data_IF_791365546542
#
_entry.id   IF_791365546542
#
_cell.length_a   1.000
_cell.length_b   1.000
_cell.length_c   1.000
_cell.angle_alpha   90.00
_cell.angle_beta   90.00
_cell.angle_gamma   90.00
#
_symmetry.space_group_name_H-M   'P 1'
#
loop_
_entity.id
_entity.type
_entity.pdbx_description
1 polymer ?
#
# COMPACT_ATOMS: atom_id res chain seq x y z
N UNK A 1 12.85 -10.92 -24.57
CA UNK A 1 11.62 -10.14 -23.96
C UNK A 1 11.81 -10.63 -22.49
N UNK A 2 12.15 -9.51 -21.37
CA UNK A 2 12.28 -9.70 -20.08
C UNK A 2 10.84 -9.76 -19.70
N UNK A 3 9.73 -10.42 -19.13
CA UNK A 3 8.66 -10.32 -18.78
C UNK A 3 9.37 -10.11 -17.35
N UNK A 4 9.04 -8.81 -17.00
CA UNK A 4 8.84 -8.43 -15.56
C UNK A 4 8.70 -8.81 -14.75
N UNK A 5 8.88 -9.98 -13.59
CA UNK A 5 7.88 -10.24 -12.71
C UNK A 5 7.29 -9.29 -11.92
N UNK A 6 5.83 -9.48 -12.12
CA UNK A 6 5.51 -8.64 -11.37
C UNK A 6 5.38 -8.87 -9.96
N UNK A 7 5.54 -8.38 -8.56
CA UNK A 7 5.84 -8.46 -7.02
C UNK A 7 4.42 -7.97 -6.47
N UNK A 8 3.52 -8.78 -5.62
CA UNK A 8 2.41 -8.09 -5.01
C UNK A 8 2.86 -7.33 -3.65
N UNK A 9 3.24 -6.07 -3.16
CA UNK A 9 4.46 -5.54 -1.96
C UNK A 9 3.82 -6.11 -0.46
N UNK A 10 4.39 -6.40 -0.08
CA UNK A 10 4.10 -7.68 1.27
C UNK A 10 3.53 -8.49 1.06
N UNK A 11 3.69 -9.74 -0.08
CA UNK A 11 3.16 -10.94 0.45
C UNK A 11 4.26 -11.87 0.44
N UNK A 12 5.33 -11.55 0.18
CA UNK A 12 6.72 -11.75 1.08
C UNK A 12 6.88 -11.06 2.29
N UNK A 13 7.43 -11.32 3.89
CA UNK A 13 7.81 -10.76 4.30
C UNK A 13 9.40 -10.26 4.42
N UNK A 14 9.89 -9.41 4.99
CA UNK A 14 11.18 -9.27 4.22
C UNK A 14 11.51 -7.97 6.10
N UNK A 15 12.84 -8.69 6.53
CA UNK A 15 13.12 -7.91 7.85
C UNK A 15 13.33 -6.73 7.74
N UNK A 16 14.08 -5.97 6.57
CA UNK A 16 14.12 -4.47 6.34
C UNK A 16 13.29 -3.53 5.86
N UNK A 17 12.08 -3.96 5.59
CA UNK A 17 10.89 -3.45 4.80
C UNK A 17 9.52 -4.33 5.22
N UNK A 18 8.37 -3.60 5.83
CA UNK A 18 7.06 -3.56 5.95
C UNK A 18 6.38 -2.71 4.84
N UNK A 19 4.85 -3.55 4.67
CA UNK A 19 4.25 -2.80 3.64
C UNK A 19 2.57 -2.61 4.44
N UNK A 20 2.11 -1.59 4.42
CA UNK A 20 1.27 -1.21 4.46
C UNK A 20 -0.02 -0.40 3.38
N UNK A 21 -1.33 -0.89 3.64
CA UNK A 21 -2.44 -0.53 2.64
C UNK A 21 -2.93 0.29 3.09
N UNK A 22 -3.27 1.77 2.29
CA UNK A 22 -4.32 2.53 3.02
C UNK A 22 -5.80 2.95 2.27
N UNK A 23 -6.66 3.07 2.73
CA UNK A 23 -8.32 3.51 1.92
C UNK A 23 -8.28 4.71 2.15
N UNK A 24 -8.02 5.28 0.82
CA UNK A 24 -8.50 6.98 0.78
C UNK A 24 -9.71 6.93 -0.11
N UNK A 25 -10.54 7.13 1.22
CA UNK A 25 -12.18 7.80 1.45
C UNK A 25 -12.36 8.90 0.12
N UNK A 26 -13.13 9.32 -0.82
CA UNK A 26 -13.16 9.79 -1.85
C UNK A 26 -13.75 11.22 -1.03
N UNK A 27 -13.79 11.57 0.10
CA UNK A 27 -14.74 12.08 0.80
C UNK A 27 -13.86 12.97 1.73
N UNK A 28 -12.32 12.81 1.94
CA UNK A 28 -11.43 12.60 3.14
C UNK A 28 -10.45 13.84 2.20
N UNK A 29 -11.23 15.16 2.02
CA UNK A 29 -10.11 16.12 1.73
C UNK A 29 -9.07 16.33 0.22
N UNK A 30 -8.05 16.98 0.52
CA UNK A 30 -7.86 16.92 -0.70
C UNK A 30 -6.69 15.39 -0.83
N UNK A 31 -6.38 14.16 0.15
CA UNK A 31 -5.88 13.25 -0.26
C UNK A 31 -6.46 12.16 -1.12
N UNK A 32 -5.37 11.90 -2.31
CA UNK A 32 -5.52 11.22 -3.35
C UNK A 32 -4.15 10.12 -3.57
N UNK A 33 -4.00 9.27 -4.41
CA UNK A 33 -3.10 8.31 -4.61
C UNK A 33 -1.65 9.11 -5.34
N UNK A 34 -1.73 10.33 -5.38
CA UNK A 34 -0.42 10.90 -5.82
C UNK A 34 0.23 11.99 -4.17
N UNK A 35 -0.26 11.75 -3.09
CA UNK A 35 -0.14 12.14 -1.85
C UNK A 35 -0.33 11.67 -0.46
N UNK A 36 -1.17 10.58 -0.65
CA UNK A 36 -1.32 9.73 0.65
C UNK A 36 -0.16 9.72 1.42
N UNK A 37 1.17 9.15 0.97
CA UNK A 37 2.05 8.49 1.54
C UNK A 37 2.71 10.04 2.55
N UNK A 38 2.33 10.98 1.82
CA UNK A 38 3.02 12.40 2.53
C UNK A 38 1.76 13.17 3.49
N UNK A 39 0.66 12.79 3.43
CA UNK A 39 -0.55 12.94 3.72
C UNK A 39 -0.20 12.50 5.14
N UNK A 40 -0.35 11.05 4.97
CA UNK A 40 -0.46 10.33 6.49
C UNK A 40 1.06 10.43 7.17
N UNK A 41 2.26 10.42 7.00
CA UNK A 41 3.63 10.34 7.57
C UNK A 41 3.44 11.95 8.03
N UNK A 42 3.18 13.19 7.33
CA UNK A 42 3.03 13.97 7.97
C UNK A 42 1.21 14.60 8.88
N UNK A 43 1.00 13.81 9.00
CA UNK A 43 -0.03 13.76 10.20
C UNK A 43 -0.14 13.96 11.71
N UNK A 44 1.27 13.27 12.11
CA UNK A 44 1.47 13.32 13.49
C UNK A 44 3.17 13.88 13.28
N UNK A 45 3.03 14.78 14.03
CA UNK A 45 4.35 15.57 14.53
C UNK A 45 4.28 15.66 16.20
N UNK A 46 6.05 15.21 16.11
CA UNK A 46 6.40 15.26 15.83
C UNK A 46 7.10 14.11 14.97
N UNK A 47 7.49 13.60 14.15
CA UNK A 47 7.89 12.04 13.81
C UNK A 47 8.49 11.37 14.64
N UNK A 48 7.99 10.16 15.17
CA UNK A 48 8.50 9.25 15.38
C UNK A 48 9.72 8.70 15.24
N UNK A 49 9.57 8.09 13.78
CA UNK A 49 11.15 7.32 13.37
C UNK A 49 12.24 8.33 13.03
N UNK A 50 13.47 7.35 13.63
CA UNK A 50 14.47 8.12 13.58
C UNK A 50 15.38 7.91 12.83
N UNK A 51 14.90 6.87 11.82
CA UNK A 51 15.88 6.98 10.35
C UNK A 51 14.32 6.47 9.32
N UNK A 52 15.66 6.31 8.39
CA UNK A 52 14.78 5.25 7.26
C UNK A 52 13.83 6.59 5.76
N UNK A 53 12.52 5.69 5.48
CA UNK A 53 11.65 6.60 5.17
C UNK A 53 10.48 5.14 4.37
N UNK A 54 9.69 6.29 3.84
CA UNK A 54 7.90 5.79 3.61
C UNK A 54 8.14 5.82 1.89
N UNK A 55 7.80 5.00 1.32
CA UNK A 55 7.38 4.94 -0.25
C UNK A 55 6.15 4.44 -0.76
N UNK A 56 5.71 5.29 -1.73
CA UNK A 56 4.64 4.51 -2.49
C UNK A 56 4.98 3.40 -3.30
N UNK A 57 4.17 2.25 -3.35
CA UNK A 57 3.91 0.91 -3.93
C UNK A 57 3.61 0.95 -5.29
N UNK A 58 3.21 1.90 -5.36
CA UNK A 58 2.28 2.22 -6.71
C UNK A 58 1.37 1.10 -7.11
N UNK A 59 0.56 -0.01 -6.15
CA UNK A 59 -0.05 -0.63 -6.13
C UNK A 59 -1.06 -0.88 -5.52
N UNK A 60 -2.32 -0.91 -5.90
CA UNK A 60 -3.40 -0.86 -5.31
C UNK A 60 -4.51 -2.22 -4.96
N UNK A 61 -4.24 -3.00 -3.85
CA UNK A 61 -5.75 -3.96 -3.81
C UNK A 61 -7.03 -3.38 -3.56
N UNK A 62 -8.08 -3.89 -4.48
CA UNK A 62 -9.45 -3.87 -4.05
C UNK A 62 -9.66 -4.99 -3.27
N UNK A 63 -10.48 -5.01 -2.55
CA UNK A 63 -11.41 -6.27 -2.33
C UNK A 63 -12.48 -6.29 -2.73
N UNK A 64 -13.20 -7.63 -1.88
CA UNK A 64 -14.61 -7.90 -2.48
C UNK A 64 -15.62 -6.24 -2.21
N UNK A 65 -15.55 -5.69 -1.53
CA UNK A 65 -16.52 -4.86 -0.94
C UNK A 65 -16.22 -3.69 -1.87
N UNK A 66 -15.70 -3.79 -3.26
CA UNK A 66 -15.03 -2.50 -3.70
C UNK A 66 -14.34 -1.69 -3.52
N UNK A 67 -13.77 -1.82 -1.59
CA UNK A 67 -12.42 -1.31 -1.21
C UNK A 67 -11.44 -1.15 -1.82
N UNK A 68 -10.88 0.44 -2.44
CA UNK A 68 -9.37 0.47 -2.91
C UNK A 68 -8.98 0.68 -1.57
N UNK A 69 -7.38 0.16 -2.05
CA UNK A 69 -6.37 0.31 -0.64
C UNK A 69 -4.83 0.26 -1.74
N UNK A 70 -4.33 1.44 -1.40
CA UNK A 70 -3.33 1.78 -1.77
C UNK A 70 -2.10 1.74 -0.87
N UNK A 71 -0.82 1.15 -1.91
CA UNK A 71 0.15 0.63 -1.26
C UNK A 71 1.31 1.49 -0.69
N UNK A 72 1.66 1.07 0.22
CA UNK A 72 2.89 1.77 0.94
C UNK A 72 3.82 1.08 1.68
N UNK A 73 5.17 1.40 1.53
CA UNK A 73 6.57 0.82 1.92
C UNK A 73 6.93 1.39 3.51
N UNK A 74 7.76 0.81 4.25
CA UNK A 74 8.43 1.68 4.84
C UNK A 74 9.71 0.71 5.31
N UNK A 75 11.18 1.35 5.77
CA UNK A 75 12.04 0.83 5.87
C UNK A 75 13.11 1.34 6.87
N UNK A 76 14.48 0.68 7.71
CA UNK A 76 14.84 1.09 8.29
C UNK A 76 14.54 1.25 9.82
N UNK A 77 14.09 2.20 10.17
CA UNK A 77 12.98 2.35 11.93
C UNK A 77 11.81 2.03 11.42
N UNK A 78 11.93 0.54 11.30
CA UNK A 78 10.19 -0.47 11.19
C UNK A 78 9.44 0.18 11.86
N UNK A 79 10.02 -0.36 13.51
CA UNK A 79 8.84 0.55 14.25
C UNK A 79 8.83 1.66 14.35
N UNK A 80 9.10 2.74 14.32
CA UNK A 80 9.13 3.67 14.79
C UNK A 80 8.14 4.73 13.15
N UNK A 81 8.13 3.99 12.00
CA UNK A 81 7.97 4.06 10.36
C UNK A 81 5.92 3.71 11.59
N UNK A 82 5.99 2.09 11.18
CA UNK A 82 4.66 1.45 11.47
C UNK A 82 4.23 2.51 12.48
N UNK A 83 4.27 3.27 13.77
CA UNK A 83 3.70 4.01 14.97
C UNK A 83 3.36 4.49 14.03
N UNK A 84 4.16 5.67 13.45
CA UNK A 84 3.71 6.89 12.67
C UNK A 84 2.70 7.03 11.82
N UNK A 85 2.92 5.67 10.81
CA UNK A 85 1.44 5.78 9.89
C UNK A 85 0.59 5.32 10.58
N UNK A 86 0.36 3.92 11.33
CA UNK A 86 -0.50 3.61 12.28
C UNK A 86 -1.65 5.29 12.86
N UNK A 87 -0.91 5.87 13.25
CA UNK A 87 -1.35 7.25 14.24
C UNK A 87 -1.41 8.36 13.40
N UNK A 88 -1.08 8.54 11.86
CA UNK A 88 -1.05 9.61 10.75
C UNK A 88 -2.28 8.87 9.96
N UNK A 89 -2.74 7.50 10.19
CA UNK A 89 -4.31 7.28 9.25
C UNK A 89 -5.39 7.44 10.60
N UNK A 90 -4.62 7.23 11.72
CA UNK A 90 -6.10 7.26 12.53
C UNK A 90 -6.35 8.74 12.94
N UNK A 91 -5.06 9.52 12.80
CA UNK A 91 -5.85 11.23 12.70
C UNK A 91 -6.02 11.23 11.72
N UNK A 92 -6.12 10.85 10.47
CA UNK A 92 -7.36 11.50 9.20
C UNK A 92 -8.38 9.99 9.24
N UNK A 93 -8.66 9.68 9.64
CA UNK A 93 -9.92 8.78 10.05
C UNK A 93 -9.90 7.60 8.86
N UNK A 94 -8.73 7.21 8.34
CA UNK A 94 -8.33 6.39 7.49
C UNK A 94 -8.20 5.03 7.88
N UNK A 95 -8.49 3.97 7.09
CA UNK A 95 -8.77 2.76 7.31
C UNK A 95 -7.06 1.87 6.65
N UNK A 96 -6.19 1.43 7.29
CA UNK A 96 -5.13 0.61 6.80
C UNK A 96 -5.25 -0.77 7.18
N UNK A 97 -4.31 -1.39 6.28
CA UNK A 97 -4.57 -2.87 6.06
C UNK A 97 -3.35 -3.63 5.63
N UNK A 98 -3.19 -4.73 5.82
CA UNK A 98 -1.85 -5.54 5.28
C UNK A 98 -2.04 -6.74 5.27
N UNK A 99 -0.97 -7.56 4.12
CA UNK A 99 -1.27 -9.10 3.89
C UNK A 99 -0.37 -9.50 5.29
N UNK A 100 -1.24 -11.08 5.83
CA UNK A 100 -0.41 -11.94 6.73
C UNK A 100 -0.39 -13.13 5.73
N UNK A 101 0.57 -13.65 6.50
CA UNK A 101 0.98 -14.83 6.05
C UNK A 101 1.03 -15.28 4.36
N UNK A 102 1.06 -14.43 3.59
CA UNK A 102 1.36 -14.35 2.13
C UNK A 102 -0.53 -14.29 1.49
N UNK A 103 -1.49 -14.73 2.59
CA UNK A 103 -2.88 -15.50 1.64
C UNK A 103 -4.04 -14.38 2.07
N UNK A 104 -3.99 -13.89 3.35
CA UNK A 104 -4.74 -12.83 3.97
C UNK A 104 -4.90 -11.38 3.61
N UNK A 105 -5.53 -10.52 3.43
CA UNK A 105 -5.56 -9.33 3.47
C UNK A 105 -6.69 -8.69 4.76
N UNK A 106 -5.54 -8.34 5.95
CA UNK A 106 -6.63 -7.69 7.15
C UNK A 106 -6.76 -6.35 7.19
N UNK A 107 -7.72 -5.85 6.91
CA UNK A 107 -7.89 -4.44 7.64
C UNK A 107 -8.14 -4.32 8.91
N UNK A 108 -7.62 -2.98 9.52
CA UNK A 108 -7.57 -2.58 10.73
C UNK A 108 -8.92 -2.38 11.49
N UNK A 109 -10.51 -2.36 10.37
CA UNK A 109 -11.72 -2.69 11.21
C UNK A 109 -12.16 -3.56 11.57
N UNK A 110 -11.02 -4.58 11.47
CA UNK A 110 -11.42 -6.27 11.55
C UNK A 110 -11.95 -6.64 10.55
N UNK A 111 -12.03 -6.21 9.22
CA UNK A 111 -12.46 -6.77 7.76
C UNK A 111 -10.93 -7.79 7.70
N UNK A 112 -11.33 -9.10 7.13
CA UNK A 112 -10.33 -9.94 6.77
C UNK A 112 -10.84 -10.79 4.90
N UNK A 113 -10.26 -10.82 4.45
CA UNK A 113 -10.11 -11.05 3.17
C UNK A 113 -9.47 -12.42 2.56
N UNK A 114 -9.70 -13.16 2.04
CA UNK A 114 -8.48 -14.24 1.17
C UNK A 114 -8.19 -13.28 -0.15
N UNK A 115 -6.86 -13.42 -0.20
CA UNK A 115 -6.29 -12.30 -1.46
C UNK A 115 -6.63 -12.95 -3.01
N UNK A 116 -6.97 -14.46 -2.77
CA UNK A 116 -7.52 -14.55 -4.10
C UNK A 116 -8.52 -14.23 -4.14
N UNK A 117 -9.73 -13.92 -3.62
CA UNK A 117 -10.95 -13.10 -3.71
C UNK A 117 -10.52 -11.40 -3.97
N UNK A 118 -9.47 -10.87 -3.97
CA UNK A 118 -9.30 -9.68 -4.30
C UNK A 118 -9.11 -9.06 -6.01
N UNK A 119 -8.78 -8.09 -5.89
CA UNK A 119 -8.52 -7.89 -7.74
C UNK A 119 -7.18 -6.71 -7.36
N UNK A 120 -6.11 -6.08 -8.35
CA UNK A 120 -5.37 -6.02 -7.87
C UNK A 120 -5.27 -4.64 -9.19
N UNK A 121 -4.27 -3.31 -9.10
CA UNK A 121 -4.12 -2.86 -9.89
C UNK A 121 -2.74 -2.28 -9.64
N UNK A 122 -2.04 -1.88 -10.50
CA UNK A 122 -1.03 -1.21 -11.04
C UNK A 122 -0.74 0.24 -11.38
N UNK A 123 0.07 1.26 -10.89
CA UNK A 123 0.34 2.41 -11.90
C UNK A 123 1.49 3.12 -11.61
N UNK A 124 1.91 3.89 -12.32
CA UNK A 124 3.05 5.08 -12.62
C UNK A 124 4.23 3.80 -12.61
N UNK A 125 4.32 2.93 -13.43
CA UNK A 125 5.09 2.02 -13.84
C UNK A 125 6.10 1.87 -15.42
N UNK A 126 7.14 1.22 -15.42
CA UNK A 126 7.41 1.70 -16.56
C UNK A 126 7.06 0.39 -17.64
N UNK A 127 6.68 0.54 -18.48
CA UNK A 127 6.44 -0.91 -19.55
C UNK A 127 7.91 -1.07 -20.30
N UNK A 128 7.14 -2.71 -20.80
CA UNK A 128 8.45 -3.38 -21.43
C UNK A 128 9.13 -2.39 -22.86
N UNK A 129 8.51 -0.92 -23.28
CA UNK A 129 9.37 -0.08 -23.97
C UNK A 129 9.75 0.94 -22.98
N UNK A 130 9.69 0.65 -21.80
CA UNK A 130 10.12 1.99 -21.31
C UNK A 130 9.33 3.10 -21.05
N UNK A 131 8.06 3.09 -21.31
CA UNK A 131 7.31 4.60 -21.52
C UNK A 131 6.66 4.61 -20.08
N UNK A 132 6.24 5.39 -18.89
CA UNK A 132 5.73 5.90 -17.94
C UNK A 132 4.50 5.27 -18.15
N UNK A 133 4.09 4.56 -17.34
CA UNK A 133 2.26 4.22 -17.69
C UNK A 133 1.84 4.83 -16.21
N UNK A 134 0.95 6.16 -16.57
CA UNK A 134 0.17 6.57 -15.13
C UNK A 134 -1.17 6.02 -14.46
N UNK A 135 -1.51 5.65 -15.66
CA UNK A 135 -2.87 4.81 -15.43
C UNK A 135 -2.98 3.80 -14.46
N UNK A 136 -4.08 3.56 -14.11
CA UNK A 136 -4.41 2.06 -12.93
C UNK A 136 -4.81 1.01 -14.73
N UNK A 137 -3.63 -0.04 -13.78
CA UNK A 137 -3.59 -0.84 -14.93
C UNK A 137 -4.03 -2.22 -13.95
N UNK A 138 -4.82 -2.94 -14.35
CA UNK A 138 -5.59 -3.95 -13.46
C UNK A 138 -4.50 -4.97 -13.80
N UNK A 139 -3.72 -6.31 -12.41
CA UNK A 139 -3.22 -7.30 -12.65
C UNK A 139 -3.51 -8.36 -12.51
N UNK A 140 -3.61 -9.31 -13.81
CA UNK A 140 -4.20 -10.70 -13.24
C UNK A 140 -3.30 -11.16 -12.24
N UNK A 141 -4.45 -11.73 -11.26
CA UNK A 141 -4.23 -12.75 -9.88
C UNK A 141 -3.27 -14.00 -10.35
N UNK A 142 -3.25 -14.40 -11.58
CA UNK A 142 -2.09 -15.81 -11.69
C UNK A 142 -0.62 -14.90 -11.70
N UNK A 143 -0.55 -14.19 -11.76
CA UNK A 143 0.70 -13.45 -12.57
C UNK A 143 1.53 -13.22 -10.65
N UNK A 144 0.82 -13.07 -9.85
CA UNK A 144 1.15 -12.68 -8.55
C UNK A 144 0.84 -13.07 -7.34
N UNK A 145 -0.06 -14.12 -7.55
CA UNK A 145 -0.62 -14.88 -6.56
C UNK A 145 -0.22 -16.57 -6.83
#
# INVERSE_FOLDING_TARGET
>A
MKVEKIYLPGKEEFEFREYRYIHIKSNIGKINKGNFVNAIAAANTPLIPKSGGVLNENFIIITPNEKRFYGLSYSKDISGWRQQIEKGAALLDVETAEIKNGEKFVVSNGENYDLKDCKFERYNYYDDMGNIVKSNIPVESSKIL
#
